data_IF_160729526257
#
_entry.id   IF_160729526257
#
_cell.length_a   1.000
_cell.length_b   1.000
_cell.length_c   1.000
_cell.angle_alpha   90.00
_cell.angle_beta   90.00
_cell.angle_gamma   90.00
#
_symmetry.space_group_name_H-M   'P 1'
#
loop_
_entity.id
_entity.type
_entity.pdbx_description
1 polymer ?
2 non-polymer ?
3 water ?
#
# COMPACT_ATOMS: atom_id res chain seq x y z
N UNK A 5 26.80 5.54 2.91
CA UNK A 5 25.67 6.47 2.80
C UNK A 5 24.37 5.84 3.27
N UNK A 6 23.80 6.36 4.36
CA UNK A 6 22.53 5.83 4.86
C UNK A 6 21.39 6.05 3.88
N UNK A 7 20.42 5.14 3.95
CA UNK A 7 19.18 5.19 3.19
C UNK A 7 18.04 4.78 4.11
N UNK A 8 16.82 5.10 3.73
CA UNK A 8 15.66 4.69 4.51
C UNK A 8 14.67 3.98 3.61
N UNK A 9 13.93 3.04 4.18
CA UNK A 9 13.02 2.27 3.36
C UNK A 9 12.05 1.45 4.19
N UNK A 10 11.01 0.97 3.52
CA UNK A 10 10.03 0.08 4.11
C UNK A 10 10.24 -1.32 3.54
N UNK A 11 10.31 -2.30 4.41
CA UNK A 11 10.46 -3.68 3.97
C UNK A 11 9.12 -4.16 3.44
N UNK A 12 9.09 -4.54 2.16
CA UNK A 12 7.86 -5.04 1.57
C UNK A 12 7.73 -6.55 1.58
N UNK A 13 8.84 -7.28 1.67
CA UNK A 13 8.79 -8.74 1.61
C UNK A 13 10.16 -9.27 2.04
N UNK A 14 10.16 -10.47 2.63
CA UNK A 14 11.39 -11.19 2.93
C UNK A 14 11.25 -12.64 2.50
N UNK A 15 12.39 -13.27 2.19
CA UNK A 15 12.45 -14.67 1.77
C UNK A 15 13.69 -15.29 2.39
N UNK A 16 13.52 -16.44 3.03
CA UNK A 16 14.67 -17.14 3.61
C UNK A 16 15.54 -17.72 2.51
N UNK A 17 16.86 -17.53 2.63
CA UNK A 17 17.83 -18.17 1.76
C UNK A 17 18.98 -18.71 2.60
N UNK A 18 19.62 -19.76 2.08
CA UNK A 18 20.67 -20.51 2.80
C UNK A 18 20.12 -20.91 4.18
N UNK A 19 20.97 -20.98 5.19
CA UNK A 19 20.53 -21.44 6.49
C UNK A 19 19.64 -20.40 7.18
N UNK A 20 20.19 -19.21 7.41
CA UNK A 20 19.50 -18.19 8.20
C UNK A 20 19.50 -16.82 7.51
N UNK A 21 19.83 -16.75 6.23
CA UNK A 21 19.90 -15.46 5.57
C UNK A 21 18.51 -15.09 5.01
N UNK A 22 18.36 -13.82 4.65
CA UNK A 22 17.15 -13.33 4.03
C UNK A 22 17.47 -12.55 2.76
N UNK A 23 16.64 -12.75 1.74
CA UNK A 23 16.48 -11.73 0.71
C UNK A 23 15.44 -10.73 1.21
N UNK A 24 15.76 -9.44 1.12
CA UNK A 24 14.93 -8.38 1.69
C UNK A 24 14.57 -7.41 0.57
N UNK A 25 13.27 -7.25 0.33
CA UNK A 25 12.76 -6.32 -0.66
C UNK A 25 12.38 -5.03 0.06
N UNK A 26 12.98 -3.91 -0.35
CA UNK A 26 12.89 -2.65 0.38
C UNK A 26 12.44 -1.54 -0.56
N UNK A 27 11.38 -0.82 -0.16
CA UNK A 27 10.95 0.34 -0.93
C UNK A 27 11.62 1.58 -0.36
N UNK A 28 12.49 2.21 -1.15
CA UNK A 28 13.03 3.52 -0.80
C UNK A 28 12.37 4.60 -1.67
N UNK A 29 12.82 5.84 -1.51
CA UNK A 29 12.27 6.94 -2.29
C UNK A 29 12.67 6.89 -3.75
N UNK A 30 13.67 6.09 -4.12
CA UNK A 30 14.14 6.01 -5.49
C UNK A 30 13.89 4.68 -6.17
N UNK A 31 13.70 3.60 -5.41
CA UNK A 31 13.87 2.28 -5.99
C UNK A 31 13.20 1.23 -5.12
N UNK A 32 12.73 0.16 -5.76
CA UNK A 32 12.47 -1.08 -5.04
C UNK A 32 13.77 -1.87 -5.08
N UNK A 33 14.33 -2.16 -3.90
CA UNK A 33 15.63 -2.81 -3.75
C UNK A 33 15.42 -4.27 -3.40
N UNK A 34 16.22 -5.17 -4.02
CA UNK A 34 16.26 -6.58 -3.64
C UNK A 34 17.64 -6.84 -3.07
N UNK A 35 17.73 -7.00 -1.76
CA UNK A 35 19.01 -7.02 -1.06
C UNK A 35 19.20 -8.32 -0.29
N UNK A 36 20.46 -8.62 0.03
CA UNK A 36 20.83 -9.85 0.74
C UNK A 36 21.29 -9.51 2.16
N UNK A 37 20.66 -10.15 3.16
CA UNK A 37 20.97 -9.90 4.56
C UNK A 37 21.51 -11.16 5.22
N UNK A 38 22.78 -11.12 5.63
CA UNK A 38 23.35 -12.22 6.40
C UNK A 38 22.58 -12.39 7.71
N UNK A 39 22.20 -13.64 8.02
CA UNK A 39 21.57 -13.99 9.30
C UNK A 39 20.28 -13.20 9.56
N UNK A 40 19.58 -12.82 8.49
CA UNK A 40 18.40 -11.98 8.63
C UNK A 40 17.27 -12.64 9.39
N UNK A 41 17.22 -13.97 9.40
CA UNK A 41 16.21 -14.67 10.17
C UNK A 41 16.35 -14.42 11.67
N UNK A 42 17.55 -14.04 12.12
CA UNK A 42 17.79 -13.79 13.54
C UNK A 42 17.47 -12.36 13.95
N UNK A 43 17.22 -11.46 13.00
CA UNK A 43 17.19 -10.03 13.25
C UNK A 43 15.75 -9.55 13.39
N UNK A 44 15.36 -9.19 14.61
CA UNK A 44 13.99 -8.76 14.87
C UNK A 44 13.65 -7.44 14.20
N UNK A 45 14.64 -6.73 13.65
CA UNK A 45 14.40 -5.50 12.92
C UNK A 45 13.93 -5.73 11.48
N UNK A 46 14.02 -6.95 10.97
CA UNK A 46 13.77 -7.21 9.56
C UNK A 46 12.49 -8.03 9.46
N UNK A 47 11.38 -7.33 9.23
CA UNK A 47 10.06 -7.94 9.11
C UNK A 47 9.25 -7.09 8.13
N UNK A 48 8.43 -7.75 7.32
CA UNK A 48 7.61 -7.01 6.36
C UNK A 48 6.78 -5.94 7.05
N UNK A 49 6.80 -4.73 6.51
CA UNK A 49 6.10 -3.60 7.06
C UNK A 49 6.97 -2.69 7.89
N UNK A 50 8.09 -3.19 8.39
CA UNK A 50 8.98 -2.38 9.21
C UNK A 50 9.68 -1.33 8.35
N UNK A 51 9.99 -0.19 8.98
CA UNK A 51 10.81 0.83 8.35
C UNK A 51 12.22 0.72 8.91
N UNK A 52 13.21 0.83 8.04
CA UNK A 52 14.60 0.70 8.47
C UNK A 52 15.43 1.81 7.87
N UNK A 53 16.50 2.14 8.58
CA UNK A 53 17.62 2.91 8.08
C UNK A 53 18.75 1.91 7.82
N UNK A 54 19.40 2.02 6.67
CA UNK A 54 20.34 0.97 6.27
C UNK A 54 21.33 1.53 5.26
N UNK A 55 22.27 0.68 4.88
CA UNK A 55 23.23 0.97 3.82
C UNK A 55 23.31 -0.26 2.92
N UNK A 56 23.86 -0.06 1.72
CA UNK A 56 24.00 -1.14 0.76
C UNK A 56 25.45 -1.27 0.34
N UNK A 57 25.93 -2.50 0.29
CA UNK A 57 27.24 -2.83 -0.25
C UNK A 57 27.01 -3.51 -1.59
N UNK A 58 27.47 -2.88 -2.67
CA UNK A 58 27.27 -3.45 -4.00
C UNK A 58 28.16 -4.66 -4.20
N UNK A 59 27.67 -5.64 -4.97
CA UNK A 59 28.35 -6.87 -5.30
C UNK A 59 28.32 -7.10 -6.80
N UNK A 60 29.44 -7.49 -7.41
CA UNK A 60 29.42 -7.77 -8.85
C UNK A 60 28.50 -8.94 -9.17
N UNK A 61 27.60 -8.71 -10.12
CA UNK A 61 26.73 -9.76 -10.65
C UNK A 61 25.90 -10.44 -9.55
N UNK A 62 25.56 -9.69 -8.50
CA UNK A 62 24.71 -10.27 -7.46
C UNK A 62 23.97 -9.14 -6.74
N UNK A 63 23.05 -9.54 -5.87
CA UNK A 63 22.32 -8.58 -5.05
C UNK A 63 23.27 -7.74 -4.19
N UNK A 64 22.89 -6.50 -3.87
CA UNK A 64 23.64 -5.75 -2.86
C UNK A 64 23.42 -6.35 -1.49
N UNK A 65 24.45 -6.28 -0.65
CA UNK A 65 24.34 -6.74 0.71
C UNK A 65 23.74 -5.66 1.61
N UNK A 66 22.76 -6.05 2.41
CA UNK A 66 22.06 -5.15 3.32
C UNK A 66 22.86 -5.03 4.62
N UNK A 67 23.26 -3.79 4.97
CA UNK A 67 24.14 -3.54 6.10
C UNK A 67 23.61 -2.40 6.95
N UNK A 68 24.20 -2.27 8.15
CA UNK A 68 24.00 -1.11 9.04
C UNK A 68 22.52 -0.86 9.30
N UNK A 69 21.81 -1.91 9.67
CA UNK A 69 20.35 -1.85 9.77
C UNK A 69 19.93 -1.32 11.13
N UNK A 70 19.11 -0.27 11.13
CA UNK A 70 18.51 0.30 12.32
C UNK A 70 17.00 0.31 12.15
N UNK A 71 16.29 -0.28 13.11
CA UNK A 71 14.83 -0.28 13.07
C UNK A 71 14.29 1.10 13.41
N UNK A 72 13.51 1.68 12.51
CA UNK A 72 12.81 2.94 12.74
C UNK A 72 11.39 2.58 13.18
N UNK A 73 11.19 2.53 14.50
CA UNK A 73 9.95 2.01 15.02
C UNK A 73 8.77 2.92 14.83
N UNK A 74 7.58 2.33 14.93
CA UNK A 74 6.33 3.07 14.88
C UNK A 74 5.79 3.21 16.30
N UNK A 75 5.16 4.36 16.57
CA UNK A 75 4.54 4.56 17.88
C UNK A 75 3.48 3.49 18.16
N UNK A 76 2.82 2.96 17.13
CA UNK A 76 1.72 2.03 17.28
C UNK A 76 2.13 0.58 17.02
N UNK A 77 3.43 0.30 17.00
CA UNK A 77 3.91 -1.01 16.55
C UNK A 77 3.41 -2.15 17.43
N UNK A 78 3.05 -1.88 18.68
CA UNK A 78 2.59 -2.92 19.58
C UNK A 78 1.11 -3.27 19.40
N UNK A 79 0.38 -2.50 18.61
CA UNK A 79 -1.06 -2.72 18.42
C UNK A 79 -1.22 -3.74 17.29
N UNK A 80 -1.40 -5.01 17.67
CA UNK A 80 -1.40 -6.10 16.69
C UNK A 80 -2.51 -5.92 15.66
N UNK A 81 -3.65 -5.40 16.08
CA UNK A 81 -4.75 -5.11 15.15
C UNK A 81 -4.29 -4.19 14.03
N UNK A 82 -3.69 -3.05 14.38
CA UNK A 82 -3.23 -2.10 13.38
C UNK A 82 -2.12 -2.68 12.52
N UNK A 83 -1.19 -3.42 13.15
CA UNK A 83 -0.08 -3.98 12.39
C UNK A 83 -0.55 -5.03 11.41
N UNK A 84 -1.61 -5.77 11.75
CA UNK A 84 -2.21 -6.71 10.81
C UNK A 84 -2.69 -6.00 9.56
N UNK A 85 -3.41 -4.89 9.71
CA UNK A 85 -3.91 -4.14 8.55
C UNK A 85 -2.75 -3.56 7.76
N UNK A 86 -1.75 -3.02 8.47
CA UNK A 86 -0.57 -2.50 7.79
C UNK A 86 0.10 -3.56 6.95
N UNK A 87 0.30 -4.76 7.52
CA UNK A 87 0.98 -5.80 6.78
C UNK A 87 0.14 -6.30 5.60
N UNK A 88 -1.20 -6.28 5.72
CA UNK A 88 -2.05 -6.58 4.57
C UNK A 88 -1.80 -5.61 3.44
N UNK A 89 -1.77 -4.31 3.75
CA UNK A 89 -1.56 -3.30 2.72
C UNK A 89 -0.17 -3.44 2.10
N UNK A 90 0.83 -3.68 2.94
CA UNK A 90 2.21 -3.81 2.47
C UNK A 90 2.33 -4.98 1.50
N UNK A 91 1.67 -6.09 1.81
CA UNK A 91 1.70 -7.24 0.91
C UNK A 91 1.02 -6.92 -0.41
N UNK A 92 -0.11 -6.21 -0.35
CA UNK A 92 -0.77 -5.77 -1.59
C UNK A 92 0.15 -4.85 -2.39
N UNK A 93 0.86 -3.96 -1.71
CA UNK A 93 1.75 -3.03 -2.41
C UNK A 93 2.95 -3.75 -3.00
N UNK A 94 3.50 -4.73 -2.28
CA UNK A 94 4.58 -5.55 -2.85
C UNK A 94 4.14 -6.21 -4.15
N UNK A 95 2.94 -6.81 -4.16
CA UNK A 95 2.48 -7.48 -5.37
C UNK A 95 2.27 -6.49 -6.50
N UNK A 96 1.78 -5.31 -6.17
CA UNK A 96 1.59 -4.24 -7.14
C UNK A 96 2.92 -3.79 -7.76
N UNK A 97 3.95 -3.64 -6.94
CA UNK A 97 5.24 -3.11 -7.35
C UNK A 97 6.27 -4.18 -7.69
N UNK A 98 5.88 -5.47 -7.70
CA UNK A 98 6.87 -6.54 -7.68
C UNK A 98 7.87 -6.46 -8.83
N UNK A 99 7.46 -5.97 -10.00
CA UNK A 99 8.34 -5.98 -11.15
C UNK A 99 8.99 -4.63 -11.42
N UNK A 100 8.98 -3.72 -10.44
CA UNK A 100 9.45 -2.35 -10.59
C UNK A 100 10.85 -2.22 -10.02
N UNK A 101 11.67 -1.36 -10.63
CA UNK A 101 12.97 -1.02 -10.07
C UNK A 101 12.92 0.43 -9.65
N UNK A 102 13.33 1.38 -10.51
CA UNK A 102 13.19 2.79 -10.17
C UNK A 102 11.71 3.16 -10.07
N UNK A 103 11.39 4.00 -9.08
CA UNK A 103 10.05 4.54 -9.01
C UNK A 103 10.09 5.91 -8.36
N UNK A 104 8.94 6.59 -8.46
CA UNK A 104 8.79 7.93 -7.92
C UNK A 104 8.82 7.90 -6.39
N UNK A 105 9.34 8.97 -5.80
CA UNK A 105 9.35 9.07 -4.34
C UNK A 105 7.95 9.08 -3.74
N UNK A 106 6.91 9.27 -4.58
CA UNK A 106 5.52 9.22 -4.13
C UNK A 106 5.26 8.03 -3.20
N UNK A 107 5.72 6.84 -3.57
CA UNK A 107 5.33 5.63 -2.84
C UNK A 107 5.92 5.61 -1.44
N UNK A 108 7.24 5.85 -1.33
CA UNK A 108 7.86 5.95 0.00
C UNK A 108 7.21 7.04 0.84
N UNK A 109 7.03 8.23 0.26
CA UNK A 109 6.43 9.32 1.02
C UNK A 109 5.01 9.00 1.43
N UNK A 110 4.27 8.26 0.60
CA UNK A 110 2.91 7.87 0.97
C UNK A 110 2.92 6.97 2.20
N UNK A 111 3.82 5.98 2.22
CA UNK A 111 3.90 5.08 3.37
C UNK A 111 4.28 5.82 4.64
N UNK A 112 5.22 6.76 4.52
CA UNK A 112 5.60 7.60 5.66
C UNK A 112 4.41 8.34 6.23
N UNK A 113 3.56 8.89 5.35
CA UNK A 113 2.39 9.60 5.84
C UNK A 113 1.38 8.65 6.45
N UNK A 114 1.22 7.45 5.88
CA UNK A 114 0.34 6.44 6.47
C UNK A 114 0.76 6.12 7.89
N UNK A 115 2.06 5.88 8.09
CA UNK A 115 2.56 5.54 9.43
C UNK A 115 2.20 6.63 10.43
N UNK A 116 2.32 7.90 10.02
CA UNK A 116 1.97 8.98 10.92
C UNK A 116 0.48 8.96 11.23
N UNK A 117 -0.35 8.76 10.22
CA UNK A 117 -1.80 8.78 10.42
C UNK A 117 -2.28 7.56 11.20
N UNK A 118 -1.53 6.46 11.14
CA UNK A 118 -1.90 5.26 11.89
C UNK A 118 -1.91 5.49 13.40
N UNK A 119 -1.21 6.51 13.90
CA UNK A 119 -1.17 6.74 15.35
C UNK A 119 -2.57 6.97 15.91
N UNK A 120 -3.34 7.83 15.28
CA UNK A 120 -4.63 8.24 15.83
C UNK A 120 -5.84 7.89 14.97
N UNK A 121 -5.67 7.50 13.72
CA UNK A 121 -6.80 7.23 12.84
C UNK A 121 -7.06 5.73 12.70
N UNK A 122 -8.26 5.41 12.22
CA UNK A 122 -8.63 4.02 11.89
C UNK A 122 -7.72 3.52 10.77
N UNK A 123 -7.03 2.38 10.94
CA UNK A 123 -6.11 1.91 9.89
C UNK A 123 -6.77 1.66 8.55
N UNK A 124 -7.99 1.12 8.54
CA UNK A 124 -8.66 0.90 7.26
C UNK A 124 -8.97 2.22 6.57
N UNK A 125 -9.37 3.24 7.33
CA UNK A 125 -9.59 4.55 6.73
C UNK A 125 -8.31 5.11 6.12
N UNK A 126 -7.19 4.96 6.83
CA UNK A 126 -5.93 5.48 6.29
C UNK A 126 -5.59 4.77 4.97
N UNK A 127 -5.79 3.46 4.91
CA UNK A 127 -5.45 2.72 3.70
C UNK A 127 -6.39 3.09 2.56
N UNK A 128 -7.67 3.28 2.85
CA UNK A 128 -8.62 3.71 1.82
C UNK A 128 -8.19 5.05 1.25
N UNK A 129 -7.87 6.01 2.12
CA UNK A 129 -7.38 7.31 1.63
C UNK A 129 -6.11 7.14 0.81
N UNK A 130 -5.18 6.31 1.29
CA UNK A 130 -3.91 6.12 0.59
C UNK A 130 -4.12 5.49 -0.79
N UNK A 131 -5.02 4.52 -0.89
CA UNK A 131 -5.28 3.89 -2.19
C UNK A 131 -5.86 4.89 -3.19
N UNK A 132 -6.72 5.80 -2.73
CA UNK A 132 -7.23 6.83 -3.63
C UNK A 132 -6.09 7.64 -4.20
N UNK A 133 -5.10 7.99 -3.37
CA UNK A 133 -3.95 8.72 -3.87
C UNK A 133 -3.13 7.90 -4.88
N UNK A 134 -2.98 6.59 -4.63
CA UNK A 134 -2.27 5.73 -5.60
C UNK A 134 -2.98 5.76 -6.95
N UNK A 135 -4.29 5.56 -6.95
CA UNK A 135 -5.03 5.58 -8.22
C UNK A 135 -4.83 6.89 -8.95
N UNK A 136 -4.91 8.02 -8.22
CA UNK A 136 -4.79 9.30 -8.89
C UNK A 136 -3.37 9.51 -9.40
N UNK A 137 -2.37 9.12 -8.61
CA UNK A 137 -0.99 9.29 -9.04
C UNK A 137 -0.70 8.48 -10.30
N UNK A 138 -1.26 7.29 -10.39
CA UNK A 138 -1.02 6.41 -11.53
C UNK A 138 -1.99 6.67 -12.69
N UNK A 139 -2.88 7.65 -12.56
CA UNK A 139 -3.78 7.96 -13.65
C UNK A 139 -4.87 6.93 -13.87
N UNK A 140 -5.25 6.21 -12.81
CA UNK A 140 -6.22 5.12 -12.87
C UNK A 140 -7.50 5.44 -12.12
N UNK A 141 -7.71 6.69 -11.71
CA UNK A 141 -8.90 7.06 -10.96
C UNK A 141 -9.98 7.50 -11.94
N UNK A 142 -11.11 6.79 -11.93
CA UNK A 142 -12.25 7.14 -12.78
C UNK A 142 -13.18 8.05 -12.00
N UNK A 143 -13.00 9.35 -12.16
CA UNK A 143 -13.86 10.33 -11.50
C UNK A 143 -15.17 10.55 -12.24
N UNK A 144 -15.18 10.29 -13.54
CA UNK A 144 -16.43 10.23 -14.30
C UNK A 144 -17.04 8.86 -14.13
N UNK A 145 -18.32 8.81 -13.76
CA UNK A 145 -19.00 7.54 -13.50
C UNK A 145 -19.68 7.07 -14.77
N UNK A 146 -18.88 6.55 -15.69
CA UNK A 146 -19.37 5.84 -16.86
C UNK A 146 -19.11 4.35 -16.68
N UNK A 147 -20.14 3.55 -16.94
CA UNK A 147 -20.06 2.11 -16.64
C UNK A 147 -19.02 1.44 -17.53
N UNK A 148 -18.16 0.63 -16.91
CA UNK A 148 -17.17 -0.14 -17.66
C UNK A 148 -17.82 -1.08 -18.66
N UNK A 149 -19.05 -1.53 -18.39
CA UNK A 149 -19.71 -2.56 -19.18
C UNK A 149 -20.54 -2.01 -20.33
N UNK A 150 -21.42 -1.05 -20.04
CA UNK A 150 -22.35 -0.54 -21.05
C UNK A 150 -22.00 0.88 -21.52
N UNK A 151 -20.96 1.48 -20.96
CA UNK A 151 -20.44 2.81 -21.30
C UNK A 151 -21.46 3.92 -21.10
N UNK A 152 -22.46 3.73 -20.26
CA UNK A 152 -23.43 4.78 -20.00
C UNK A 152 -23.17 5.44 -18.66
N UNK A 153 -23.65 6.67 -18.53
CA UNK A 153 -23.56 7.38 -17.26
C UNK A 153 -24.25 6.60 -16.15
N UNK A 154 -23.62 6.57 -14.99
CA UNK A 154 -24.17 5.99 -13.76
C UNK A 154 -24.51 7.15 -12.83
N UNK A 155 -25.73 7.16 -12.31
CA UNK A 155 -26.17 8.26 -11.47
C UNK A 155 -26.66 7.75 -10.11
N UNK A 156 -26.37 8.54 -9.07
CA UNK A 156 -27.00 8.43 -7.75
C UNK A 156 -26.45 7.29 -6.90
N UNK A 157 -26.48 6.06 -7.41
CA UNK A 157 -25.88 4.92 -6.74
C UNK A 157 -24.82 4.32 -7.67
N UNK A 158 -23.57 4.33 -7.21
CA UNK A 158 -22.44 3.90 -8.02
C UNK A 158 -21.95 2.55 -7.50
N UNK A 159 -21.86 1.57 -8.38
CA UNK A 159 -21.21 0.30 -8.02
C UNK A 159 -19.73 0.40 -8.33
N UNK A 160 -18.90 -0.01 -7.36
CA UNK A 160 -17.46 -0.01 -7.54
C UNK A 160 -16.93 -1.44 -7.49
N UNK A 161 -15.94 -1.70 -8.32
CA UNK A 161 -15.23 -2.96 -8.43
C UNK A 161 -13.79 -2.75 -7.98
N UNK A 162 -12.95 -3.76 -8.25
CA UNK A 162 -11.51 -3.60 -8.04
C UNK A 162 -11.00 -2.33 -8.72
N UNK A 163 -10.09 -1.64 -8.03
CA UNK A 163 -9.50 -0.37 -8.49
C UNK A 163 -10.55 0.72 -8.67
N UNK A 164 -11.62 0.63 -7.89
CA UNK A 164 -12.74 1.59 -7.91
C UNK A 164 -13.27 1.81 -9.32
N UNK A 165 -13.27 0.74 -10.11
CA UNK A 165 -13.82 0.82 -11.46
C UNK A 165 -15.34 0.91 -11.34
N UNK A 166 -15.98 1.89 -11.97
CA UNK A 166 -17.42 2.08 -11.78
C UNK A 166 -18.29 1.24 -12.70
N UNK A 167 -19.49 0.91 -12.20
CA UNK A 167 -20.45 0.07 -12.91
C UNK A 167 -21.87 0.43 -12.48
N UNK A 168 -22.85 0.12 -13.33
CA UNK A 168 -24.22 -0.01 -12.87
C UNK A 168 -24.37 -1.29 -12.06
N UNK A 169 -25.18 -1.25 -11.00
CA UNK A 169 -25.44 -2.47 -10.24
C UNK A 169 -26.06 -3.55 -11.12
N UNK A 170 -26.86 -3.16 -12.11
CA UNK A 170 -27.44 -4.14 -13.04
C UNK A 170 -26.41 -4.69 -14.02
N UNK A 171 -25.25 -4.06 -14.16
CA UNK A 171 -24.24 -4.54 -15.09
C UNK A 171 -23.16 -5.39 -14.44
N UNK A 172 -22.94 -5.24 -13.13
CA UNK A 172 -21.87 -6.00 -12.49
C UNK A 172 -22.09 -6.05 -11.00
N UNK A 173 -21.61 -7.13 -10.38
CA UNK A 173 -21.64 -7.27 -8.93
C UNK A 173 -20.46 -6.54 -8.31
N UNK A 174 -20.73 -5.70 -7.32
CA UNK A 174 -19.69 -5.05 -6.55
C UNK A 174 -20.26 -4.48 -5.27
N UNK A 175 -19.77 -3.32 -4.85
CA UNK A 175 -20.31 -2.61 -3.70
C UNK A 175 -20.84 -1.26 -4.14
N UNK A 176 -21.98 -0.85 -3.58
CA UNK A 176 -22.66 0.38 -3.96
C UNK A 176 -22.32 1.53 -3.02
N UNK A 177 -22.19 2.73 -3.59
CA UNK A 177 -21.93 3.95 -2.82
C UNK A 177 -22.70 5.09 -3.45
N UNK A 178 -23.18 6.01 -2.63
CA UNK A 178 -23.90 7.16 -3.16
C UNK A 178 -22.96 8.04 -3.98
N UNK A 179 -23.45 8.48 -5.15
CA UNK A 179 -22.65 9.34 -6.02
C UNK A 179 -22.14 10.57 -5.28
N UNK A 180 -23.02 11.27 -4.56
CA UNK A 180 -22.62 12.50 -3.88
C UNK A 180 -21.48 12.25 -2.90
N UNK A 181 -21.48 11.09 -2.23
CA UNK A 181 -20.41 10.79 -1.28
C UNK A 181 -19.11 10.43 -1.98
N UNK A 182 -19.18 9.66 -3.08
CA UNK A 182 -17.98 9.35 -3.84
C UNK A 182 -17.34 10.61 -4.39
N UNK A 183 -18.16 11.53 -4.90
CA UNK A 183 -17.64 12.81 -5.36
C UNK A 183 -16.93 13.56 -4.24
N UNK A 184 -17.50 13.55 -3.04
CA UNK A 184 -16.88 14.23 -1.91
C UNK A 184 -15.56 13.55 -1.51
N UNK A 185 -15.54 12.22 -1.55
CA UNK A 185 -14.31 11.48 -1.27
C UNK A 185 -13.24 11.80 -2.30
N UNK A 186 -13.60 11.78 -3.59
CA UNK A 186 -12.61 12.02 -4.64
C UNK A 186 -12.10 13.46 -4.62
N UNK A 187 -12.96 14.41 -4.24
CA UNK A 187 -12.56 15.81 -4.19
C UNK A 187 -11.67 16.09 -2.98
N UNK A 188 -12.07 15.60 -1.81
CA UNK A 188 -11.42 15.93 -0.55
C UNK A 188 -10.28 14.98 -0.20
N UNK A 189 -10.18 13.85 -0.89
CA UNK A 189 -9.25 12.75 -0.60
C UNK A 189 -9.42 12.22 0.81
N UNK A 190 -10.60 12.37 1.40
CA UNK A 190 -10.87 12.04 2.80
C UNK A 190 -12.11 11.16 2.86
N UNK A 191 -11.95 9.91 3.30
CA UNK A 191 -13.06 8.97 3.35
C UNK A 191 -13.96 9.15 4.57
N UNK A 192 -13.81 10.25 5.31
CA UNK A 192 -14.67 10.49 6.48
C UNK A 192 -16.14 10.50 6.12
N UNK A 193 -16.48 10.78 4.86
CA UNK A 193 -17.88 10.86 4.46
C UNK A 193 -18.56 9.49 4.51
N UNK A 194 -17.79 8.41 4.46
CA UNK A 194 -18.31 7.05 4.46
C UNK A 194 -18.37 6.51 5.89
N UNK A 195 -19.41 5.74 6.19
CA UNK A 195 -19.51 5.14 7.51
C UNK A 195 -18.64 3.88 7.56
N UNK A 196 -18.59 3.25 8.74
CA UNK A 196 -17.64 2.16 8.94
C UNK A 196 -17.92 0.99 8.00
N UNK A 197 -19.18 0.64 7.79
CA UNK A 197 -19.43 -0.49 6.88
C UNK A 197 -19.07 -0.14 5.45
N UNK A 198 -19.24 1.11 5.04
CA UNK A 198 -18.81 1.50 3.70
C UNK A 198 -17.29 1.42 3.57
N UNK A 199 -16.56 1.79 4.62
CA UNK A 199 -15.10 1.65 4.63
C UNK A 199 -14.70 0.19 4.50
N UNK A 200 -15.37 -0.69 5.25
CA UNK A 200 -15.10 -2.13 5.17
C UNK A 200 -15.25 -2.63 3.72
N UNK A 201 -16.23 -2.12 3.00
CA UNK A 201 -16.46 -2.59 1.64
C UNK A 201 -15.43 -2.02 0.66
N UNK A 202 -15.09 -0.73 0.80
CA UNK A 202 -13.97 -0.19 0.04
C UNK A 202 -12.70 -0.98 0.31
N UNK A 203 -12.49 -1.37 1.56
CA UNK A 203 -11.30 -2.16 1.89
C UNK A 203 -11.37 -3.57 1.28
N UNK A 204 -12.55 -4.17 1.18
CA UNK A 204 -12.66 -5.45 0.46
C UNK A 204 -12.25 -5.29 -1.00
N UNK A 205 -12.65 -4.19 -1.64
CA UNK A 205 -12.21 -3.93 -3.01
C UNK A 205 -10.70 -3.77 -3.09
N UNK A 206 -10.10 -3.07 -2.12
CA UNK A 206 -8.64 -2.93 -2.12
C UNK A 206 -7.98 -4.31 -2.03
N UNK A 207 -8.56 -5.21 -1.23
CA UNK A 207 -7.98 -6.54 -1.09
C UNK A 207 -8.11 -7.41 -2.34
N UNK A 208 -8.83 -6.95 -3.36
CA UNK A 208 -8.78 -7.63 -4.66
C UNK A 208 -7.46 -7.40 -5.39
N UNK A 209 -6.65 -6.46 -4.90
CA UNK A 209 -5.42 -6.13 -5.58
C UNK A 209 -5.42 -4.66 -5.95
N UNK A 210 -4.26 -4.03 -5.85
CA UNK A 210 -4.18 -2.60 -6.12
C UNK A 210 -4.38 -2.32 -7.60
X LIG B 1 -23.71 -0.34 -17.15
#
# INVERSE_FOLDING_TARGET
GSAKDPMQGFILHTQKVKDEDLIVYILSSKMLIKAYRFYGLRHSSILSGYKIDFALEENPSFLPRLKDVLHLGFLWIMQRDKMLIWQEFIRLLYRHLKDVEELDSFYFDLLDECVKRFEKQNPKRVIVDAYLKILEFEGRLHKDFFCFACDEKIQNSITLLRAFLPSHSQCALGFEFEEKKLKQFYSSKNCAIFDDEEIENLYHLIKEGL
ZN ZN
#
